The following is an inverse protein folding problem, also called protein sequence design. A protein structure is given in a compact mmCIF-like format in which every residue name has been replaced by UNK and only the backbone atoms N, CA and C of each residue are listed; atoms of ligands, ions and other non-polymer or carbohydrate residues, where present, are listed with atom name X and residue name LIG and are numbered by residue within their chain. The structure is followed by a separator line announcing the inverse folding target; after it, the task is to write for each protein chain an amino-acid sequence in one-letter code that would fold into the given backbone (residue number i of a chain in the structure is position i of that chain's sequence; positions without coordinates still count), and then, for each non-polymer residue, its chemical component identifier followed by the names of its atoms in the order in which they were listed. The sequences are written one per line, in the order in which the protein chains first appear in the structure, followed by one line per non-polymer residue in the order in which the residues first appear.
data_IF_646573098256
#
_entry.id   IF_646573098256
#
_cell.length_a   1.000
_cell.length_b   1.000
_cell.length_c   1.000
_cell.angle_alpha   90.00
_cell.angle_beta   90.00
_cell.angle_gamma   90.00
#
_symmetry.space_group_name_H-M   'P 1'
#
loop_
_entity.id
_entity.type
_entity.pdbx_description
1 polymer ?
#
# COMPACT_ATOMS: atom_id res chain seq x y z
N UNK A 1 49.34 -55.91 10.29
CA UNK A 1 48.20 -56.35 11.34
C UNK A 1 48.57 -55.75 12.68
N UNK A 2 46.85 -55.26 12.88
CA UNK A 2 46.94 -55.13 14.66
C UNK A 2 46.07 -53.56 14.56
N UNK A 3 44.87 -54.44 14.85
CA UNK A 3 43.47 -53.53 15.50
C UNK A 3 43.67 -54.04 16.66
N UNK A 4 43.33 -53.20 17.95
CA UNK A 4 42.16 -53.24 18.77
C UNK A 4 41.74 -52.14 18.81
N UNK A 5 40.46 -51.36 19.61
CA UNK A 5 39.60 -52.21 20.14
C UNK A 5 37.98 -51.35 20.39
N UNK A 6 37.05 -52.08 20.34
CA UNK A 6 35.53 -51.82 20.54
C UNK A 6 35.59 -51.43 21.86
N UNK A 7 34.87 -50.22 22.54
CA UNK A 7 33.92 -50.51 23.75
C UNK A 7 32.57 -49.68 23.60
N UNK A 8 31.83 -50.02 24.12
CA UNK A 8 30.79 -50.28 24.23
C UNK A 8 29.95 -48.83 24.92
N UNK A 9 28.74 -48.68 24.89
CA UNK A 9 26.91 -48.31 24.98
C UNK A 9 27.15 -47.39 26.14
N UNK A 10 26.48 -46.39 25.99
CA UNK A 10 25.90 -45.42 26.78
C UNK A 10 24.76 -44.73 26.81
N UNK A 11 23.80 -44.86 26.14
CA UNK A 11 22.69 -44.45 25.97
C UNK A 11 22.09 -44.25 27.66
N UNK A 12 21.44 -42.97 27.66
CA UNK A 12 20.50 -42.55 28.65
C UNK A 12 19.50 -41.04 28.29
N UNK A 13 18.50 -41.47 27.91
CA UNK A 13 17.35 -40.81 27.41
C UNK A 13 16.86 -39.89 28.97
N UNK A 14 16.30 -38.89 29.58
CA UNK A 14 15.75 -38.68 30.35
C UNK A 14 14.46 -37.75 30.17
N UNK A 15 13.52 -38.11 29.98
CA UNK A 15 12.33 -37.98 29.37
C UNK A 15 10.94 -37.71 31.17
N UNK A 16 9.93 -37.04 30.94
CA UNK A 16 9.14 -36.90 31.80
C UNK A 16 9.34 -36.01 32.85
N UNK A 17 8.23 -34.98 33.33
CA UNK A 17 7.74 -34.81 33.07
C UNK A 17 6.84 -33.15 33.98
N UNK A 18 5.92 -32.57 33.66
CA UNK A 18 4.74 -31.74 34.03
C UNK A 18 4.85 -30.68 34.77
N UNK A 19 4.28 -29.81 34.36
CA UNK A 19 3.32 -28.62 34.82
C UNK A 19 2.77 -27.82 33.97
N UNK A 20 1.53 -28.00 34.04
CA UNK A 20 0.83 -26.25 32.93
C UNK A 20 -0.35 -26.44 34.14
N UNK A 21 -0.90 -24.93 33.92
CA UNK A 21 -1.29 -23.93 35.40
C UNK A 21 -2.84 -24.24 35.72
N UNK A 22 -2.93 -24.07 37.11
CA UNK A 22 -4.32 -23.81 37.77
C UNK A 22 -5.19 -23.66 36.70
N UNK A 23 -6.51 -23.50 36.72
CA UNK A 23 -7.62 -22.76 36.74
C UNK A 23 -7.96 -22.40 37.91
N UNK A 24 -8.62 -20.71 36.80
CA UNK A 24 -9.50 -19.88 37.44
C UNK A 24 -11.15 -20.20 37.12
N UNK A 25 -12.13 -20.22 37.80
CA UNK A 25 -12.92 -19.78 37.62
C UNK A 25 -14.18 -19.21 37.28
N UNK A 26 -14.51 -19.67 36.29
CA UNK A 26 -16.67 -18.25 35.76
C UNK A 26 -17.02 -17.58 36.88
N UNK A 27 -16.95 -16.34 36.19
CA UNK A 27 -17.95 -15.62 36.64
C UNK A 27 -18.70 -14.54 35.64
N UNK A 28 -19.49 -15.50 34.78
CA UNK A 28 -20.94 -14.47 33.51
C UNK A 28 -21.24 -13.52 34.84
N UNK A 29 -21.25 -12.03 34.16
CA UNK A 29 -22.72 -11.26 34.59
C UNK A 29 -23.23 -11.00 33.65
N UNK A 30 -24.71 -11.14 33.53
CA UNK A 30 -25.45 -10.72 33.23
C UNK A 30 -26.15 -9.53 32.78
N UNK A 31 -26.66 -8.86 31.83
CA UNK A 31 -27.48 -7.67 31.67
C UNK A 31 -28.11 -7.46 33.03
N UNK A 32 -28.42 -6.52 32.77
CA UNK A 32 -30.25 -5.99 32.90
C UNK A 32 -30.60 -5.12 31.57
N UNK A 33 -31.47 -5.57 30.89
CA UNK A 33 -32.40 -4.64 30.04
C UNK A 33 -33.33 -4.38 31.06
N UNK A 34 -33.10 -2.27 30.88
CA UNK A 34 -34.11 -2.12 31.57
C UNK A 34 -35.24 -1.26 30.07
N UNK A 35 -36.70 -1.14 30.25
CA UNK A 35 -37.87 -0.72 29.18
C UNK A 35 -38.00 -0.11 29.79
N UNK A 36 -38.71 0.74 28.21
CA UNK A 36 -39.45 1.18 27.55
C UNK A 36 -40.05 2.92 29.25
N UNK A 37 -40.37 3.89 28.12
CA UNK A 37 -41.16 4.39 28.47
C UNK A 37 -41.71 5.54 27.33
N UNK A 38 -42.86 5.00 27.19
CA UNK A 38 -43.70 6.15 25.81
C UNK A 38 -44.24 7.48 26.34
N UNK A 39 -43.73 8.58 25.60
CA UNK A 39 -44.25 9.72 25.56
C UNK A 39 -44.36 10.25 24.41
N UNK A 40 -45.79 10.52 24.42
CA UNK A 40 -46.24 11.37 22.64
C UNK A 40 -46.42 12.61 23.49
N UNK A 41 -45.79 13.50 22.75
CA UNK A 41 -46.75 15.26 22.72
C UNK A 41 -46.62 15.75 21.37
N UNK A 42 -48.19 15.78 20.82
CA UNK A 42 -48.57 16.38 19.70
C UNK A 42 -48.82 17.74 20.20
N UNK A 43 -48.35 18.81 19.62
CA UNK A 43 -48.82 20.14 19.46
C UNK A 43 -49.33 20.73 18.20
N UNK A 44 -50.75 20.73 18.12
CA UNK A 44 -51.13 21.27 16.41
C UNK A 44 -51.01 22.60 17.05
N UNK A 45 -50.88 23.66 15.86
CA UNK A 45 -51.52 24.89 15.28
C UNK A 45 -50.93 26.17 16.13
N UNK A 46 -50.50 27.37 14.65
CA UNK A 46 -51.38 28.62 14.70
C UNK A 46 -50.63 29.03 13.86
N UNK A 47 -51.29 29.28 12.37
CA UNK A 47 -51.40 29.61 11.42
C UNK A 47 -51.47 31.64 11.83
N UNK A 48 -50.82 32.46 10.70
CA UNK A 48 -50.60 33.96 11.42
C UNK A 48 -50.58 33.98 9.88
N UNK A 49 -51.29 34.31 8.87
CA UNK A 49 -51.49 35.07 7.97
C UNK A 49 -51.10 36.62 7.94
N UNK A 50 -50.37 37.50 7.75
CA UNK A 50 -50.28 39.13 7.62
C UNK A 50 -49.55 39.21 6.06
N UNK A 51 -50.48 40.09 5.70
CA UNK A 51 -50.19 40.19 3.81
C UNK A 51 -49.87 42.07 4.73
N UNK A 52 -48.56 42.42 4.23
CA UNK A 52 -48.49 44.16 3.99
C UNK A 52 -47.82 44.66 2.56
N UNK A 53 -48.06 45.25 1.66
CA UNK A 53 -47.44 45.97 0.32
C UNK A 53 -46.64 46.81 0.83
N UNK A 54 -44.88 46.98 0.45
CA UNK A 54 -44.24 47.71 0.55
C UNK A 54 -43.47 47.82 -0.76
N UNK A 55 -43.07 49.03 -1.25
CA UNK A 55 -42.36 48.84 -2.56
C UNK A 55 -40.86 49.37 -2.24
N UNK A 56 -39.91 48.95 -3.17
CA UNK A 56 -38.80 48.81 -3.58
C UNK A 56 -37.60 48.59 -2.64
N UNK A 57 -36.30 48.42 -2.34
CA UNK A 57 -35.18 48.82 -3.31
C UNK A 57 -34.41 47.72 -3.42
N UNK A 58 -33.24 47.67 -4.87
CA UNK A 58 -32.79 46.47 -4.85
C UNK A 58 -32.45 45.28 -5.39
N UNK A 59 -32.68 44.49 -6.41
CA UNK A 59 -32.10 43.34 -6.84
C UNK A 59 -30.79 42.93 -6.55
N UNK A 60 -30.25 42.31 -5.45
CA UNK A 60 -29.32 41.56 -5.18
C UNK A 60 -29.69 40.51 -5.93
N UNK A 61 -28.99 40.33 -7.37
CA UNK A 61 -29.61 38.61 -7.92
C UNK A 61 -28.29 38.27 -7.12
N UNK A 62 -28.37 37.54 -6.57
CA UNK A 62 -27.57 36.39 -5.74
C UNK A 62 -27.87 35.56 -6.62
N UNK A 63 -26.65 35.45 -8.02
CA UNK A 63 -26.76 34.13 -9.13
C UNK A 63 -26.26 32.89 -8.20
N UNK A 64 -27.37 32.64 -7.89
CA UNK A 64 -27.07 31.19 -7.44
C UNK A 64 -26.72 30.64 -8.82
N UNK A 65 -25.56 30.81 -9.33
CA UNK A 65 -24.82 29.60 -10.18
C UNK A 65 -24.93 28.06 -9.56
N UNK A 66 -25.67 27.51 -10.53
CA UNK A 66 -25.88 25.92 -10.28
C UNK A 66 -24.69 25.92 -9.85
N UNK A 67 -23.97 25.37 -8.87
CA UNK A 67 -22.66 24.49 -8.41
C UNK A 67 -23.39 22.93 -8.53
N UNK A 68 -23.33 22.90 -10.31
CA UNK A 68 -23.18 21.54 -10.85
C UNK A 68 -21.77 21.26 -11.16
N UNK A 69 -20.72 22.11 -9.73
CA UNK A 69 -19.65 21.14 -9.95
C UNK A 69 -20.00 20.06 -9.98
N UNK A 70 -19.95 18.98 -11.55
CA UNK A 70 -19.79 17.88 -11.72
C UNK A 70 -18.82 17.90 -10.96
N UNK A 71 -19.52 16.34 -9.58
CA UNK A 71 -18.37 15.97 -8.79
C UNK A 71 -17.30 15.50 -10.16
N UNK A 72 -15.92 15.56 -9.61
CA UNK A 72 -14.99 14.89 -10.15
C UNK A 72 -15.23 13.12 -10.19
N UNK A 73 -15.06 12.37 -10.84
CA UNK A 73 -15.29 11.24 -10.84
C UNK A 73 -13.97 10.52 -9.08
N UNK A 74 -13.36 11.23 -8.87
CA UNK A 74 -13.19 10.70 -7.36
C UNK A 74 -11.37 10.86 -7.36
N UNK A 75 -11.08 10.94 -6.10
CA UNK A 75 -9.65 10.90 -6.32
C UNK A 75 -8.62 9.99 -6.45
N UNK A 76 -9.39 8.73 -6.81
CA UNK A 76 -8.51 7.53 -7.72
C UNK A 76 -8.49 8.03 -9.05
N UNK A 77 -9.34 9.02 -9.57
CA UNK A 77 -9.85 8.48 -11.16
C UNK A 77 -8.54 9.10 -11.67
N UNK A 78 -8.23 8.42 -13.02
CA UNK A 78 -7.06 8.70 -13.43
C UNK A 78 -7.40 9.21 -15.20
N UNK A 79 -6.91 10.26 -15.40
CA UNK A 79 -6.79 10.64 -16.75
C UNK A 79 -5.61 11.55 -17.10
N UNK A 80 -5.29 10.97 -18.01
CA UNK A 80 -3.91 12.24 -19.08
C UNK A 80 -4.41 13.48 -19.80
N UNK A 81 -4.40 14.32 -18.36
CA UNK A 81 -4.70 15.58 -19.00
C UNK A 81 -3.53 16.46 -20.09
N UNK A 82 -2.43 15.79 -20.00
CA UNK A 82 -1.34 16.01 -20.90
C UNK A 82 -1.70 15.76 -22.66
N UNK A 83 -2.85 14.84 -22.81
CA UNK A 83 -3.73 14.77 -24.12
C UNK A 83 -4.70 15.15 -24.38
N UNK A 84 -5.47 16.38 -23.16
CA UNK A 84 -6.18 16.70 -23.52
C UNK A 84 -6.34 17.42 -25.18
N UNK A 85 -7.19 17.08 -25.78
CA UNK A 85 -7.73 17.82 -27.45
C UNK A 85 -7.79 19.05 -27.54
N UNK A 86 -8.11 19.73 -26.16
CA UNK A 86 -8.44 21.33 -26.28
C UNK A 86 -6.97 22.11 -26.37
N UNK A 87 -6.30 21.21 -25.22
CA UNK A 87 -4.94 21.61 -25.26
C UNK A 87 -4.16 20.72 -23.58
N UNK A 88 -3.13 20.79 -23.28
CA UNK A 88 -2.94 20.53 -21.95
C UNK A 88 -3.13 20.82 -20.74
N UNK A 89 -4.29 20.09 -19.97
CA UNK A 89 -4.53 20.48 -18.67
C UNK A 89 -6.35 21.39 -19.19
N UNK A 90 -6.46 21.24 -20.32
CA UNK A 90 -7.83 21.51 -20.56
C UNK A 90 -9.16 20.99 -20.83
N UNK A 91 -10.36 21.10 -20.35
CA UNK A 91 -11.41 20.47 -20.51
C UNK A 91 -12.88 20.68 -21.08
N UNK A 92 -13.38 20.20 -21.09
CA UNK A 92 -14.85 20.43 -21.21
C UNK A 92 -16.05 19.84 -20.14
N UNK A 93 -15.54 18.62 -19.58
CA UNK A 93 -16.14 18.21 -18.18
C UNK A 93 -14.95 17.24 -17.67
N UNK A 94 -15.29 17.02 -16.25
CA UNK A 94 -14.42 16.68 -15.00
C UNK A 94 -13.98 15.46 -15.47
N UNK A 95 -14.52 14.92 -16.30
CA UNK A 95 -13.73 13.20 -16.76
C UNK A 95 -12.51 13.53 -18.00
N UNK A 96 -12.23 14.44 -17.74
CA UNK A 96 -10.71 14.79 -18.39
C UNK A 96 -9.65 15.56 -17.81
N UNK A 97 -10.28 15.73 -16.20
CA UNK A 97 -8.89 15.67 -15.07
C UNK A 97 -9.00 14.63 -14.19
N UNK A 98 -7.51 14.82 -13.70
CA UNK A 98 -7.36 13.53 -13.24
C UNK A 98 -7.33 14.15 -11.90
N UNK A 99 -8.05 12.68 -10.91
CA UNK A 99 -8.14 12.96 -9.88
C UNK A 99 -9.81 13.32 -8.86
N UNK A 100 -10.11 14.20 -8.19
CA UNK A 100 -10.71 14.35 -7.78
C UNK A 100 -11.08 15.62 -8.49
N UNK A 101 -10.35 16.54 -9.37
CA UNK A 101 -10.39 17.83 -10.22
C UNK A 101 -11.75 17.48 -10.44
N UNK A 102 -12.29 19.28 -10.84
CA UNK A 102 -13.49 19.46 -11.82
C UNK A 102 -12.60 19.97 -13.09
N UNK A 103 -13.94 20.14 -13.98
CA UNK A 103 -13.48 21.26 -14.75
C UNK A 103 -13.75 22.61 -14.65
N UNK A 104 -13.52 23.45 -14.93
CA UNK A 104 -13.90 25.06 -14.81
C UNK A 104 -14.61 25.75 -15.76
N UNK A 105 -15.18 26.46 -15.45
CA UNK A 105 -16.25 27.04 -16.50
C UNK A 105 -15.23 27.86 -17.19
N UNK A 106 -14.03 27.79 -17.71
CA UNK A 106 -12.85 28.74 -18.02
C UNK A 106 -12.30 27.01 -18.85
N UNK A 107 -13.11 26.37 -18.72
CA UNK A 107 -12.27 24.97 -19.66
C UNK A 107 -10.81 24.54 -19.35
N UNK A 108 -10.62 24.26 -17.85
CA UNK A 108 -9.69 23.95 -17.02
C UNK A 108 -9.41 23.26 -16.18
N UNK A 109 -8.94 22.44 -16.11
CA UNK A 109 -8.52 21.12 -14.77
C UNK A 109 -8.47 21.97 -13.60
N UNK A 110 -9.50 22.04 -12.41
CA UNK A 110 -8.75 22.63 -11.39
C UNK A 110 -9.43 21.81 -9.83
N UNK A 111 -9.01 22.00 -8.71
CA UNK A 111 -8.78 21.08 -7.23
C UNK A 111 -7.52 20.74 -7.23
N UNK A 112 -7.85 19.67 -5.94
CA UNK A 112 -6.68 18.51 -5.90
C UNK A 112 -6.35 17.86 -7.07
N UNK A 113 -4.93 17.94 -7.47
CA UNK A 113 -4.57 16.89 -8.01
C UNK A 113 -4.25 15.66 -6.94
N UNK A 114 -3.78 14.40 -7.74
CA UNK A 114 -3.41 13.47 -6.84
C UNK A 114 -2.19 13.67 -6.36
N UNK A 115 -1.72 12.81 -4.92
CA UNK A 115 -0.51 13.45 -3.87
C UNK A 115 0.65 12.88 -5.28
N UNK A 116 1.15 13.60 -5.67
CA UNK A 116 2.74 12.57 -6.56
C UNK A 116 3.91 11.84 -5.84
N UNK A 117 3.35 10.65 -6.73
CA UNK A 117 4.91 9.88 -5.80
C UNK A 117 5.81 10.69 -5.43
N UNK A 118 6.58 10.30 -4.22
CA UNK A 118 8.06 11.31 -3.93
C UNK A 118 9.08 10.76 -5.40
N UNK A 119 10.02 11.77 -5.72
CA UNK A 119 10.97 11.65 -7.02
C UNK A 119 11.94 10.40 -6.53
N UNK A 120 12.33 9.68 -7.46
CA UNK A 120 13.59 8.51 -7.24
C UNK A 120 14.48 9.07 -6.60
N UNK A 121 15.30 8.71 -5.66
CA UNK A 121 16.13 8.82 -5.45
C UNK A 121 17.52 9.35 -6.04
N UNK A 122 18.58 10.04 -5.47
CA UNK A 122 19.15 10.57 -6.50
C UNK A 122 20.41 9.47 -6.57
N UNK A 123 20.18 8.93 -8.32
CA UNK A 123 21.65 8.47 -8.45
C UNK A 123 22.40 8.98 -8.56
N UNK A 124 23.98 8.09 -7.84
CA UNK A 124 25.29 9.29 -8.16
C UNK A 124 25.51 9.16 -9.69
N UNK A 125 26.04 10.64 -9.87
CA UNK A 125 26.29 10.91 -11.33
C UNK A 125 27.71 10.29 -11.59
N UNK A 126 27.84 8.94 -12.63
CA UNK A 126 29.10 8.97 -12.99
C UNK A 126 29.01 8.80 -15.08
N UNK A 127 29.60 9.69 -15.13
CA UNK A 127 29.78 10.24 -16.83
C UNK A 127 30.33 9.00 -17.38
N UNK A 128 29.15 8.98 -18.37
CA UNK A 128 29.40 8.46 -19.89
C UNK A 128 28.68 8.41 -20.91
N UNK A 129 29.10 9.36 -21.97
CA UNK A 129 28.52 9.92 -23.09
C UNK A 129 28.07 8.57 -23.93
N UNK A 130 27.15 8.12 -24.11
CA UNK A 130 26.31 7.38 -25.23
C UNK A 130 25.02 7.56 -25.26
N UNK A 131 24.10 7.30 -26.49
CA UNK A 131 22.96 7.47 -27.20
C UNK A 131 22.07 6.27 -25.70
N UNK A 132 20.43 7.12 -25.70
CA UNK A 132 19.44 6.42 -25.31
C UNK A 132 18.92 4.84 -25.08
N UNK A 133 19.84 4.39 -24.46
CA UNK A 133 20.14 2.93 -23.60
C UNK A 133 19.44 3.62 -21.97
N UNK A 134 18.25 3.46 -21.67
CA UNK A 134 17.94 3.14 -19.96
C UNK A 134 19.69 2.67 -19.38
N UNK A 135 20.12 2.90 -18.81
CA UNK A 135 21.19 2.37 -18.22
C UNK A 135 20.05 1.32 -16.89
N UNK A 136 20.27 0.39 -16.96
CA UNK A 136 20.03 -0.95 -16.28
C UNK A 136 19.99 -0.61 -14.83
N UNK A 137 19.07 0.26 -14.02
CA UNK A 137 18.74 0.40 -12.97
C UNK A 137 19.78 -0.49 -11.86
N UNK A 138 20.68 -0.17 -11.10
CA UNK A 138 21.52 -1.32 -10.17
C UNK A 138 20.10 -1.92 -9.31
N UNK A 139 20.24 -2.67 -9.24
CA UNK A 139 19.43 -4.06 -8.50
C UNK A 139 20.14 -3.60 -7.15
N UNK A 140 19.27 -3.81 -6.18
CA UNK A 140 19.24 -3.39 -4.94
C UNK A 140 18.48 -4.53 -3.62
N UNK A 141 18.85 -4.55 -2.27
CA UNK A 141 18.20 -5.43 -1.22
C UNK A 141 17.42 -4.13 -0.87
N UNK A 142 15.63 -4.84 -0.28
CA UNK A 142 14.59 -3.78 0.07
C UNK A 142 15.04 -4.51 1.02
N UNK A 143 14.90 -4.31 2.75
CA UNK A 143 15.13 -4.19 3.74
C UNK A 143 14.03 -3.94 4.27
N UNK A 144 13.46 -4.79 5.52
CA UNK A 144 12.66 -4.66 6.31
C UNK A 144 13.51 -3.60 7.43
N UNK A 145 12.66 -2.78 8.46
CA UNK A 145 12.79 -1.73 9.71
C UNK A 145 12.85 -3.01 10.83
N UNK A 146 12.00 -4.01 10.57
CA UNK A 146 11.63 -4.78 11.88
C UNK A 146 13.00 -5.80 12.08
N UNK A 147 13.67 -6.52 11.33
CA UNK A 147 14.33 -7.46 11.72
C UNK A 147 15.57 -7.23 10.59
N UNK A 148 15.88 -6.19 9.77
CA UNK A 148 16.79 -6.36 8.72
C UNK A 148 16.88 -7.75 7.37
N UNK A 149 15.45 -8.36 7.91
CA UNK A 149 14.94 -8.97 6.91
C UNK A 149 15.29 -8.55 5.75
N UNK A 150 15.22 -9.37 4.31
CA UNK A 150 15.32 -8.47 2.77
C UNK A 150 13.74 -9.50 2.16
N UNK A 151 13.20 -8.98 1.19
CA UNK A 151 12.27 -9.29 -0.20
C UNK A 151 12.94 -10.90 -0.43
N UNK A 152 12.52 -11.45 -0.53
CA UNK A 152 13.06 -12.81 -1.13
C UNK A 152 12.30 -13.47 -1.58
N UNK A 153 12.26 -14.12 -3.14
CA UNK A 153 11.51 -14.85 -3.94
C UNK A 153 12.03 -15.92 -3.38
N UNK A 154 10.80 -17.16 -2.47
CA UNK A 154 11.09 -18.50 -1.95
C UNK A 154 11.34 -19.27 -2.30
N UNK A 155 12.39 -20.41 -1.96
CA UNK A 155 12.98 -20.94 -2.43
C UNK A 155 13.78 -21.09 -3.86
N UNK A 156 14.17 -19.48 -4.32
CA UNK A 156 14.67 -19.35 -5.39
C UNK A 156 13.66 -19.68 -6.42
N UNK A 157 11.90 -19.64 -6.27
CA UNK A 157 11.20 -20.39 -7.39
C UNK A 157 10.98 -19.21 -8.64
N UNK A 158 11.34 -19.72 -9.60
CA UNK A 158 11.39 -19.13 -10.97
C UNK A 158 10.33 -18.86 -11.46
N UNK A 159 9.31 -19.33 -11.72
CA UNK A 159 8.18 -19.49 -11.77
C UNK A 159 7.11 -18.56 -11.65
N UNK A 160 6.13 -18.04 -12.29
CA UNK A 160 5.37 -16.81 -11.98
C UNK A 160 4.17 -17.51 -10.85
N UNK A 161 4.02 -16.86 -10.17
CA UNK A 161 2.89 -17.03 -8.96
C UNK A 161 4.07 -17.64 -7.97
N UNK A 162 5.61 -17.43 -7.93
CA UNK A 162 6.20 -17.72 -7.06
C UNK A 162 5.74 -16.51 -5.29
N UNK A 163 5.81 -17.24 -4.40
CA UNK A 163 5.49 -16.11 -3.03
C UNK A 163 6.93 -15.22 -2.78
N UNK A 164 6.34 -14.18 -2.11
CA UNK A 164 7.65 -13.74 -1.23
C UNK A 164 7.28 -13.56 0.12
N UNK A 165 8.77 -13.72 0.55
CA UNK A 165 9.19 -14.09 2.12
C UNK A 165 9.88 -13.05 2.90
N UNK A 166 9.52 -12.17 3.99
CA UNK A 166 11.16 -11.63 4.34
C UNK A 166 11.75 -12.81 4.92
N UNK A 167 13.18 -13.15 4.15
CA UNK A 167 14.33 -13.78 4.58
C UNK A 167 15.93 -13.00 4.85
N UNK A 168 16.63 -13.48 5.80
CA UNK A 168 17.70 -13.14 5.95
C UNK A 168 18.32 -12.98 4.65
N UNK A 169 19.14 -11.68 4.78
CA UNK A 169 19.79 -11.30 4.17
C UNK A 169 20.98 -12.31 3.73
N UNK A 170 21.02 -13.11 2.39
CA UNK A 170 22.17 -13.52 1.69
C UNK A 170 23.76 -12.95 1.92
N UNK A 171 25.15 -13.26 2.16
CA UNK A 171 25.75 -12.85 2.03
C UNK A 171 27.02 -12.79 1.14
N UNK A 172 26.99 -13.75 -0.23
CA UNK A 172 27.46 -14.40 -0.95
C UNK A 172 26.60 -13.32 -2.67
N UNK A 173 27.86 -13.11 -2.88
CA UNK A 173 27.05 -12.05 -4.55
C UNK A 173 25.98 -13.60 -5.70
N UNK A 174 26.67 -14.25 -5.31
CA UNK A 174 26.34 -15.86 -6.16
C UNK A 174 25.34 -16.63 -5.66
N UNK A 175 24.36 -16.68 -6.33
CA UNK A 175 23.35 -17.27 -6.14
C UNK A 175 22.46 -16.59 -5.20
N UNK A 176 22.29 -14.69 -4.76
CA UNK A 176 21.61 -14.19 -3.76
C UNK A 176 20.54 -13.11 -4.77
N UNK A 177 20.42 -13.72 -5.72
CA UNK A 177 19.68 -12.58 -7.01
C UNK A 177 18.35 -13.08 -7.07
N UNK A 178 17.27 -14.06 -5.79
CA UNK A 178 15.92 -13.97 -5.37
C UNK A 178 15.62 -12.55 -4.16
N UNK A 179 16.98 -12.34 -4.07
CA UNK A 179 16.68 -11.07 -2.89
C UNK A 179 17.30 -9.74 -3.37
N UNK A 180 17.63 -9.55 -5.35
CA UNK A 180 17.93 -8.20 -5.54
C UNK A 180 16.81 -8.10 -6.60
N UNK A 181 16.09 -6.60 -6.50
CA UNK A 181 15.32 -5.75 -7.06
C UNK A 181 15.58 -4.69 -7.49
N UNK A 182 15.36 -4.44 -8.63
CA UNK A 182 14.96 -3.33 -9.67
C UNK A 182 14.13 -1.98 -9.89
N UNK A 183 14.01 -0.78 -9.08
CA UNK A 183 13.12 -0.08 -9.10
C UNK A 183 12.50 -0.22 -11.03
N UNK A 184 11.45 -0.01 -11.66
CA UNK A 184 11.49 0.55 -12.64
C UNK A 184 10.55 1.46 -12.76
N UNK A 185 10.78 2.49 -12.85
CA UNK A 185 10.18 3.97 -13.16
C UNK A 185 8.68 3.39 -14.04
N UNK A 186 7.69 3.80 -13.54
CA UNK A 186 6.64 3.87 -14.65
C UNK A 186 5.30 5.09 -14.56
N UNK A 187 4.18 5.12 -14.84
CA UNK A 187 3.51 6.54 -14.62
C UNK A 187 2.19 5.80 -13.11
N UNK A 188 3.31 6.68 -12.36
CA UNK A 188 2.42 6.72 -11.00
C UNK A 188 2.89 5.52 -10.12
N UNK A 189 4.36 5.57 -9.80
CA UNK A 189 4.96 4.66 -9.38
C UNK A 189 6.09 3.84 -9.97
N UNK A 190 6.47 2.44 -9.36
CA UNK A 190 7.78 1.81 -9.94
C UNK A 190 7.12 0.36 -9.89
N UNK A 191 7.70 -0.25 -11.11
CA UNK A 191 7.57 -1.67 -11.00
C UNK A 191 8.66 -2.22 -10.38
N UNK A 192 8.19 -2.85 -9.20
CA UNK A 192 9.59 -3.96 -8.65
C UNK A 192 9.98 -4.86 -9.35
N UNK A 193 11.15 -5.11 -9.92
CA UNK A 193 11.71 -6.12 -10.64
C UNK A 193 12.81 -6.82 -10.08
N UNK A 194 12.37 -8.33 -10.05
CA UNK A 194 13.58 -9.13 -9.85
C UNK A 194 14.31 -9.28 -10.99
N UNK A 195 15.39 -9.36 -10.21
CA UNK A 195 17.01 -9.80 -11.02
C UNK A 195 17.06 -10.89 -11.42
N UNK A 196 16.54 -11.94 -10.24
CA UNK A 196 16.35 -13.42 -10.58
C UNK A 196 16.18 -13.90 -12.06
N UNK A 197 14.68 -13.25 -12.75
CA UNK A 197 14.54 -13.88 -13.77
C UNK A 197 13.24 -12.89 -14.27
N UNK A 198 13.48 -11.52 -14.25
CA UNK A 198 12.64 -10.49 -14.64
C UNK A 198 11.25 -9.81 -14.40
N UNK A 199 10.23 -11.11 -13.39
CA UNK A 199 9.14 -11.06 -13.02
C UNK A 199 9.05 -9.35 -12.02
N UNK A 200 7.47 -8.81 -11.37
CA UNK A 200 7.15 -7.76 -10.70
C UNK A 200 6.68 -8.30 -9.82
N UNK A 201 6.69 -7.76 -8.80
CA UNK A 201 5.79 -7.77 -7.30
C UNK A 201 4.75 -7.41 -8.07
N UNK A 202 3.56 -8.29 -7.37
CA UNK A 202 1.85 -8.71 -7.81
C UNK A 202 1.66 -9.35 -6.73
N UNK A 203 0.00 -8.01 -6.90
CA UNK A 203 -0.87 -8.35 -5.78
C UNK A 203 -1.84 -9.96 -6.44
N UNK A 204 -1.42 -10.75 -5.90
CA UNK A 204 -2.06 -12.13 -6.27
C UNK A 204 -3.81 -12.08 -6.74
N UNK A 205 -4.20 -11.98 -8.34
CA UNK A 205 -5.41 -11.89 -8.77
C UNK A 205 -5.51 -10.29 -9.08
N UNK A 206 -5.27 -9.28 -8.70
CA UNK A 206 -5.35 -8.11 -8.24
C UNK A 206 -6.28 -8.20 -6.93
N UNK A 207 -5.95 -8.79 -6.39
CA UNK A 207 -7.19 -9.08 -5.03
C UNK A 207 -7.63 -7.88 -3.65
N UNK A 208 -8.27 -7.00 -4.01
CA UNK A 208 -8.14 -6.01 -3.15
C UNK A 208 -7.99 -6.26 -1.73
N UNK A 209 -8.39 -7.22 -1.23
CA UNK A 209 -8.50 -7.47 0.31
C UNK A 209 -7.47 -7.56 1.34
N UNK A 210 -7.06 -7.10 2.43
CA UNK A 210 -6.45 -7.25 3.33
C UNK A 210 -5.94 -8.21 3.91
N UNK A 211 -4.56 -8.46 3.99
CA UNK A 211 -4.10 -9.84 3.86
C UNK A 211 -3.85 -10.57 2.33
N UNK A 212 -4.01 -10.01 1.44
CA UNK A 212 -4.30 -10.87 0.00
C UNK A 212 -1.91 -10.95 -0.23
N UNK A 213 -1.71 -11.84 -0.57
CA UNK A 213 -0.23 -12.63 -0.77
C UNK A 213 0.34 -11.95 -2.13
N UNK A 214 1.18 -11.16 -2.04
CA UNK A 214 2.26 -10.77 -3.01
C UNK A 214 3.21 -11.74 -3.62
N UNK A 215 3.17 -11.73 -4.98
CA UNK A 215 3.49 -12.68 -5.88
C UNK A 215 4.40 -11.81 -6.21
N UNK A 216 5.75 -13.07 -7.62
CA UNK A 216 5.83 -12.36 -8.86
C UNK A 216 5.24 -12.76 -9.76
N UNK A 217 5.05 -12.00 -10.94
CA UNK A 217 4.40 -12.12 -11.99
C UNK A 217 5.37 -11.70 -12.95
N UNK A 218 4.55 -11.98 -14.59
CA UNK A 218 4.61 -11.13 -15.50
C UNK A 218 4.23 -9.98 -15.81
N UNK A 219 5.25 -8.84 -16.10
CA UNK A 219 4.81 -7.47 -16.18
C UNK A 219 3.97 -7.19 -17.19
N UNK A 220 2.90 -6.81 -16.71
CA UNK A 220 1.36 -5.92 -17.53
C UNK A 220 0.62 -4.59 -17.53
N UNK A 221 1.64 -4.25 -16.21
CA UNK A 221 1.43 -2.63 -16.13
C UNK A 221 0.12 -2.01 -15.13
N UNK A 222 -0.81 -3.39 -14.76
CA UNK A 222 -1.74 -3.24 -13.79
C UNK A 222 -1.47 -2.54 -12.73
N UNK A 223 -2.66 -1.83 -12.10
CA UNK A 223 -2.20 -1.16 -10.91
C UNK A 223 -1.59 -2.05 -9.99
N UNK A 224 -1.82 -3.16 -9.71
CA UNK A 224 -1.83 -4.54 -9.06
C UNK A 224 -0.17 -4.86 -8.99
N UNK A 225 0.49 -3.86 -10.17
CA UNK A 225 2.14 -4.50 -9.91
C UNK A 225 2.52 -3.00 -9.72
N UNK A 226 1.77 -1.74 -9.74
CA UNK A 226 2.67 -0.47 -9.32
C UNK A 226 2.67 -0.38 -8.37
N UNK A 227 4.05 0.30 -7.66
CA UNK A 227 4.25 0.30 -6.49
C UNK A 227 4.97 1.90 -6.08
N UNK A 228 4.24 2.76 -4.82
CA UNK A 228 4.54 4.03 -4.54
C UNK A 228 5.49 3.89 -3.55
N UNK A 229 6.23 4.46 -3.10
CA UNK A 229 7.39 4.66 -1.70
C UNK A 229 6.52 5.79 -1.50
N UNK A 230 5.88 5.59 0.07
CA UNK A 230 5.55 7.39 1.01
C UNK A 230 6.15 6.67 1.83
N UNK A 231 6.76 7.76 2.02
CA UNK A 231 7.81 7.88 3.23
C UNK A 231 7.23 7.36 4.94
N UNK A 232 8.15 6.67 5.23
CA UNK A 232 7.70 6.27 6.63
C UNK A 232 8.17 7.73 7.42
N UNK A 233 7.58 6.82 8.83
CA UNK A 233 7.95 7.87 9.78
C UNK A 233 9.36 7.43 10.29
N UNK A 234 10.18 6.85 9.97
CA UNK A 234 11.77 6.65 10.49
C UNK A 234 12.36 7.16 9.38
N UNK A 235 13.26 8.25 9.16
CA UNK A 235 13.91 8.60 8.49
C UNK A 235 14.68 7.87 7.12
N UNK A 236 14.40 7.70 6.19
CA UNK A 236 15.01 6.74 4.87
C UNK A 236 14.40 5.31 4.80
N UNK A 237 13.09 5.29 5.69
CA UNK A 237 12.18 4.25 5.15
C UNK A 237 10.87 4.37 4.79
N UNK A 238 10.40 3.75 4.22
CA UNK A 238 9.29 4.05 2.86
C UNK A 238 8.39 2.45 3.29
N UNK A 239 7.12 3.42 3.57
CA UNK A 239 5.85 2.17 2.88
C UNK A 239 6.06 2.07 1.50
N UNK A 240 5.43 0.82 1.16
CA UNK A 240 5.54 0.38 -0.38
C UNK A 240 4.05 0.28 -0.80
N UNK A 241 3.81 1.27 -1.12
CA UNK A 241 2.07 1.17 -1.23
C UNK A 241 1.79 0.29 -2.52
N UNK A 242 0.79 -0.14 -3.01
CA UNK A 242 0.01 -0.44 -4.01
C UNK A 242 -0.69 0.62 -4.64
N UNK A 243 -0.44 0.58 -5.86
CA UNK A 243 -2.17 1.57 -6.61
C UNK A 243 -2.97 0.91 -6.83
N UNK A 244 -3.45 -0.22 -6.59
CA UNK A 244 -4.49 -0.83 -7.03
C UNK A 244 -5.62 -0.32 -5.56
N UNK A 245 -5.33 0.08 -4.41
CA UNK A 245 -5.82 0.15 -3.52
C UNK A 245 -5.59 1.02 -2.03
N UNK A 246 -4.03 1.61 -2.23
CA UNK A 246 -3.30 1.89 -1.16
C UNK A 246 -2.95 0.95 -0.27
N UNK A 247 -3.38 0.13 0.08
CA UNK A 247 -3.03 -0.73 0.97
C UNK A 247 -1.21 -0.63 0.79
N UNK A 248 -0.49 -1.58 2.21
CA UNK A 248 0.78 -1.20 1.77
C UNK A 248 1.42 -2.83 1.72
N UNK A 249 3.00 -3.26 1.14
CA UNK A 249 3.35 -4.12 1.38
C UNK A 249 3.93 -4.88 3.14
N UNK A 250 3.81 -5.67 3.95
CA UNK A 250 3.56 -5.93 5.31
C UNK A 250 4.17 -7.38 5.09
N UNK A 251 4.79 -7.27 6.25
CA UNK A 251 5.46 -8.90 6.81
C UNK A 251 4.70 -9.39 7.66
N UNK A 252 4.05 -10.30 7.14
CA UNK A 252 2.44 -10.95 7.88
C UNK A 252 2.57 -11.53 9.20
N UNK A 253 1.90 -10.81 10.24
CA UNK A 253 2.10 -11.30 11.60
C UNK A 253 3.46 -10.53 12.15
N UNK A 254 3.94 -9.54 11.82
CA UNK A 254 5.54 -9.08 12.25
C UNK A 254 6.43 -10.41 12.55
N UNK A 255 6.85 -11.48 11.53
CA UNK A 255 7.71 -12.81 11.53
C UNK A 255 8.66 -12.23 11.49
N UNK A 256 9.82 -12.47 12.54
CA UNK A 256 10.72 -12.31 12.01
C UNK A 256 11.99 -13.56 11.76
N UNK A 257 11.31 -14.91 12.00
CA UNK A 257 12.16 -15.87 11.85
C UNK A 257 12.54 -16.42 10.21
N UNK A 258 12.51 -15.67 9.34
CA UNK A 258 12.59 -16.02 7.76
C UNK A 258 11.27 -16.47 7.08
N UNK A 259 10.23 -16.89 7.89
CA UNK A 259 9.17 -17.41 7.09
C UNK A 259 7.86 -16.33 6.70
N UNK A 260 7.87 -15.36 7.25
CA UNK A 260 6.90 -13.83 7.10
C UNK A 260 6.59 -13.88 6.20
N UNK A 261 5.49 -14.44 5.04
CA UNK A 261 4.78 -13.87 4.07
C UNK A 261 4.96 -12.75 3.90
N UNK A 262 5.08 -12.31 2.87
CA UNK A 262 4.52 -10.66 2.23
C UNK A 262 2.83 -10.70 1.78
N UNK A 263 2.72 -9.61 1.92
CA UNK A 263 0.68 -9.16 2.01
C UNK A 263 0.54 -7.81 1.80
N UNK A 264 -0.44 -7.83 1.41
CA UNK A 264 -1.54 -6.31 1.32
C UNK A 264 -2.01 -6.15 2.49
N UNK A 265 -1.50 -5.18 3.52
CA UNK A 265 -1.87 -4.89 4.74
C UNK A 265 -2.67 -3.21 4.73
N UNK A 266 -3.69 -3.09 5.47
CA UNK A 266 -3.98 -1.34 6.06
C UNK A 266 -2.62 -0.63 6.67
N UNK A 267 -2.34 0.28 6.01
CA UNK A 267 -1.00 1.15 6.39
C UNK A 267 -0.97 1.60 7.77
N UNK A 268 -0.18 0.54 9.00
CA UNK A 268 -0.21 1.36 10.52
C UNK A 268 0.72 2.44 10.54
N UNK A 269 0.28 3.67 10.95
CA UNK A 269 1.51 5.02 10.91
C UNK A 269 1.96 5.04 12.57
N UNK A 270 1.50 4.43 13.19
CA UNK A 270 1.97 3.76 14.92
C UNK A 270 3.11 3.79 14.91
N UNK A 271 3.78 3.23 16.14
CA UNK A 271 5.23 3.34 16.16
C UNK A 271 5.70 1.54 16.39
N UNK A 272 4.82 0.47 15.83
CA UNK A 272 4.46 -1.07 16.22
C UNK A 272 4.47 -1.19 14.65
N UNK A 273 4.19 -0.55 13.66
CA UNK A 273 4.28 -0.76 12.23
C UNK A 273 5.70 -0.71 12.10
N UNK A 274 6.95 -1.55 12.27
CA UNK A 274 8.13 -1.72 11.50
C UNK A 274 8.18 -2.80 10.72
N UNK A 275 6.91 -3.48 10.76
CA UNK A 275 6.85 -4.59 9.68
C UNK A 275 6.43 -4.40 8.38
N UNK A 276 6.22 -2.79 8.59
CA UNK A 276 5.57 -2.20 7.35
C UNK A 276 6.48 -0.78 6.61
N UNK A 277 7.32 -1.00 7.27
CA UNK A 277 8.30 0.15 6.94
C UNK A 277 9.77 -0.93 6.12
N UNK A 278 9.90 -0.33 5.23
CA UNK A 278 10.96 -0.59 4.03
C UNK A 278 12.22 0.13 4.08
N UNK A 279 13.66 -0.20 3.63
CA UNK A 279 14.88 0.49 3.55
C UNK A 279 14.87 0.14 2.07
N UNK A 280 15.77 1.38 1.27
CA UNK A 280 16.13 0.56 -0.12
C UNK A 280 17.19 0.92 -0.26
N UNK A 281 18.45 0.43 -0.14
CA UNK A 281 19.88 0.39 -0.26
C UNK A 281 20.25 0.82 -1.77
N UNK A 282 19.77 1.79 -2.00
CA UNK A 282 20.09 2.47 -3.20
C UNK A 282 21.43 3.39 -3.55
#
# INVERSE_FOLDING_TARGET
MKLPGSRHEGHSANEAARAAPPLETSRSRRRPMFAVRIGSNAGRARENSGSAKGRGWAALALLLLPLTASAGPGPDYRWDESRNRPGPNRCHDASQCDGARTCSPAGWCQGESRPTPPPPPPGRSEWSTGRGETRPQRSTVIRSKLAGLVIDIEGNNRAPGAGLVAFRAKSNREGNDNQMWQLVPTKGGYLIRSRLNGLVLDVEGANGAAGTRVITWEAHGGLNQVWQLVPGRVRGTYFIQSQLNGLVLDIEGGRTDGSGRLIMFPMHRNARADNQLWRLDI
#
